data_IF_366140908305
#
_entry.id   IF_366140908305
#
_cell.length_a   1.000
_cell.length_b   1.000
_cell.length_c   1.000
_cell.angle_alpha   90.00
_cell.angle_beta   90.00
_cell.angle_gamma   90.00
#
_symmetry.space_group_name_H-M   'P 1'
#
loop_
_entity.id
_entity.type
_entity.pdbx_description
1 polymer ?
#
# COMPACT_ATOMS: atom_id res chain seq x y z
N UNK A 1 -14.87 16.73 -19.34
CA UNK A 1 -13.80 16.72 -19.76
C UNK A 1 -12.66 17.10 -18.49
N UNK A 2 -13.23 17.89 -17.64
CA UNK A 2 -12.90 18.90 -16.58
C UNK A 2 -12.08 17.49 -15.56
N UNK A 3 -12.66 16.86 -15.27
CA UNK A 3 -12.37 15.74 -14.04
C UNK A 3 -10.88 15.04 -14.42
N UNK A 4 -10.70 14.82 -15.93
CA UNK A 4 -9.67 13.99 -16.63
C UNK A 4 -8.70 14.78 -16.40
N UNK A 5 -8.81 16.16 -16.81
CA UNK A 5 -7.71 17.68 -16.77
C UNK A 5 -7.26 17.90 -15.42
N UNK A 6 -7.94 17.57 -14.41
CA UNK A 6 -7.88 17.92 -13.13
C UNK A 6 -6.25 17.15 -12.18
N UNK A 7 -6.47 15.57 -12.71
CA UNK A 7 -5.33 15.17 -12.35
C UNK A 7 -3.98 15.73 -12.79
N UNK A 8 -4.17 15.82 -14.26
CA UNK A 8 -2.86 15.82 -15.71
C UNK A 8 -2.19 17.39 -14.81
N UNK A 9 -2.94 18.27 -14.57
CA UNK A 9 -2.51 19.51 -14.15
C UNK A 9 -2.00 19.04 -12.67
N UNK A 10 -2.47 18.68 -11.46
CA UNK A 10 -1.85 18.21 -10.57
C UNK A 10 -0.30 17.54 -10.78
N UNK A 11 -0.48 16.32 -11.79
CA UNK A 11 0.90 15.80 -11.71
C UNK A 11 1.89 16.85 -12.52
N UNK A 12 1.41 18.14 -13.29
CA UNK A 12 2.36 18.47 -14.40
C UNK A 12 2.58 19.70 -12.93
N UNK A 13 2.11 20.06 -12.31
CA UNK A 13 2.59 21.22 -11.57
C UNK A 13 3.92 20.68 -10.11
N UNK A 14 4.28 19.33 -10.62
CA UNK A 14 4.65 18.70 -9.65
C UNK A 14 5.24 19.53 -8.21
N UNK A 15 4.09 19.59 -7.81
CA UNK A 15 3.51 20.44 -6.42
C UNK A 15 4.27 19.52 -5.03
N UNK A 16 4.68 19.95 -4.18
CA UNK A 16 5.40 19.89 -2.81
C UNK A 16 4.73 18.29 -2.43
N UNK A 17 3.05 18.39 -2.74
CA UNK A 17 2.15 17.55 -2.52
C UNK A 17 2.24 16.17 -3.13
N UNK A 18 3.19 16.09 -4.95
CA UNK A 18 3.41 15.36 -4.78
C UNK A 18 4.80 14.42 -4.48
N UNK A 19 5.65 15.22 -4.05
CA UNK A 19 6.82 14.59 -3.44
C UNK A 19 6.39 13.91 -2.32
N UNK A 20 5.75 14.95 -1.30
CA UNK A 20 5.31 14.33 -0.15
C UNK A 20 3.98 12.58 0.16
N UNK A 21 3.62 12.76 -1.21
CA UNK A 21 2.85 11.40 -1.71
C UNK A 21 3.56 10.65 -2.17
N UNK A 22 4.55 10.66 -2.79
CA UNK A 22 5.52 9.93 -3.30
C UNK A 22 6.86 9.04 -2.29
N UNK A 23 6.95 10.29 -0.99
CA UNK A 23 8.11 9.57 0.11
C UNK A 23 6.82 8.79 0.71
N UNK A 24 5.90 9.10 1.57
CA UNK A 24 4.77 8.55 2.42
C UNK A 24 4.62 7.00 1.39
N UNK A 25 4.31 6.94 0.36
CA UNK A 25 3.81 5.97 -0.04
C UNK A 25 5.09 4.16 -0.66
N UNK A 26 6.40 5.50 -0.75
CA UNK A 26 7.52 4.10 -0.91
C UNK A 26 7.56 3.46 0.57
N UNK A 27 7.33 4.81 1.41
CA UNK A 27 7.73 4.01 3.28
C UNK A 27 6.80 2.99 3.66
N UNK A 28 5.40 2.99 3.03
CA UNK A 28 4.68 2.13 3.65
C UNK A 28 4.92 0.86 3.02
N UNK A 29 5.18 0.76 1.74
CA UNK A 29 5.84 -0.41 0.96
C UNK A 29 6.66 -0.92 1.37
N UNK A 30 7.96 -0.07 1.74
CA UNK A 30 9.18 -0.53 2.67
C UNK A 30 8.53 -1.17 3.73
N UNK A 31 7.40 -0.80 4.94
CA UNK A 31 7.12 -0.67 5.83
C UNK A 31 6.26 -2.54 5.80
N UNK A 32 5.83 -2.40 5.11
CA UNK A 32 4.90 -3.73 4.81
C UNK A 32 5.93 -4.56 4.09
N UNK A 33 6.78 -4.90 3.21
CA UNK A 33 7.68 -5.48 2.84
C UNK A 33 8.79 -5.93 3.55
N UNK A 34 9.27 -5.37 4.22
CA UNK A 34 10.23 -6.48 5.74
C UNK A 34 9.46 -7.04 5.92
N UNK A 35 8.73 -7.22 6.92
CA UNK A 35 8.01 -8.44 7.15
C UNK A 35 7.24 -9.62 6.12
N UNK A 36 7.20 -9.30 5.23
CA UNK A 36 6.43 -9.71 3.66
C UNK A 36 7.81 -11.08 3.58
N UNK A 37 8.99 -10.48 3.54
CA UNK A 37 9.94 -11.08 2.66
C UNK A 37 10.44 -12.59 3.65
N UNK A 38 9.81 -12.34 5.28
CA UNK A 38 10.42 -13.69 6.03
C UNK A 38 8.96 -14.80 5.09
N UNK A 39 8.12 -14.60 4.46
CA UNK A 39 7.27 -15.62 3.68
C UNK A 39 7.50 -15.84 1.96
N UNK A 40 8.03 -14.67 1.49
CA UNK A 40 8.50 -14.46 0.28
C UNK A 40 9.73 -13.82 -0.06
N UNK A 41 9.99 -14.31 -1.39
CA UNK A 41 11.16 -13.16 -2.12
C UNK A 41 10.75 -11.63 -2.23
N UNK A 42 11.63 -10.70 -2.10
CA UNK A 42 11.24 -9.33 -2.41
C UNK A 42 10.40 -8.89 -3.87
N UNK A 43 10.52 -9.25 -4.68
CA UNK A 43 10.04 -9.41 -5.97
C UNK A 43 8.16 -9.68 -5.25
N UNK A 44 7.93 -10.71 -5.36
CA UNK A 44 6.92 -11.44 -4.49
C UNK A 44 6.51 -10.56 -3.95
N UNK A 45 6.96 -10.33 -2.25
CA UNK A 45 6.08 -9.65 -1.98
C UNK A 45 5.66 -8.54 -2.32
N UNK A 46 6.48 -7.22 -3.18
CA UNK A 46 6.00 -6.20 -3.30
C UNK A 46 4.54 -6.76 -4.68
N UNK A 47 4.60 -7.89 -5.62
CA UNK A 47 3.69 -7.91 -6.16
C UNK A 47 2.19 -9.01 -5.43
N UNK A 48 2.52 -9.55 -4.80
CA UNK A 48 1.73 -9.72 -3.63
C UNK A 48 0.75 -8.70 -2.67
N UNK A 49 1.33 -7.60 -2.64
CA UNK A 49 0.96 -6.28 -1.50
C UNK A 49 -0.18 -5.78 -3.07
N UNK A 50 0.22 -5.73 -4.26
CA UNK A 50 -0.57 -5.53 -5.12
C UNK A 50 -1.82 -6.46 -6.06
N UNK A 51 -1.50 -7.73 -5.49
CA UNK A 51 -2.23 -8.69 -5.58
C UNK A 51 -3.90 -8.25 -5.12
N UNK A 52 -4.72 -9.26 -5.62
CA UNK A 52 -6.22 -8.89 -4.52
C UNK A 52 -6.25 -10.57 -3.66
N UNK A 53 -4.91 -11.38 -3.75
CA UNK A 53 -4.62 -12.69 -3.16
C UNK A 53 -4.56 -12.26 -1.38
N UNK A 54 -5.22 -13.10 -0.06
CA UNK A 54 -4.57 -13.13 0.69
C UNK A 54 -3.65 -14.39 1.41
N UNK A 55 -2.28 -13.88 2.29
CA UNK A 55 -1.89 -14.89 2.77
C UNK A 55 -2.28 -16.14 3.52
N UNK A 56 -2.64 -16.82 3.19
CA UNK A 56 -3.46 -18.33 3.42
C UNK A 56 -2.59 -18.60 4.93
N UNK A 57 -3.65 -18.50 6.02
CA UNK A 57 -3.20 -19.58 7.29
C UNK A 57 -3.32 -20.44 7.73
N UNK A 58 -2.45 -21.48 7.64
CA UNK A 58 -2.21 -22.53 7.84
C UNK A 58 -2.89 -23.28 9.26
N UNK A 59 -3.83 -23.95 8.75
CA UNK A 59 -5.27 -24.51 9.62
C UNK A 59 -4.27 -25.09 11.23
N UNK A 60 -4.42 -24.80 12.47
CA UNK A 60 -4.81 -25.37 13.73
C UNK A 60 -3.51 -26.48 13.73
N UNK A 61 -2.50 -25.47 14.47
CA UNK A 61 -1.33 -25.86 14.92
C UNK A 61 -1.43 -25.41 16.22
N UNK A 62 -1.08 -26.22 17.68
CA UNK A 62 -0.86 -25.90 19.16
C UNK A 62 0.67 -25.30 19.66
N UNK A 63 1.78 -25.36 18.47
CA UNK A 63 3.25 -24.74 18.34
C UNK A 63 2.76 -23.14 18.35
N UNK A 64 3.60 -22.82 19.50
CA UNK A 64 4.27 -21.41 19.67
C UNK A 64 4.46 -21.08 18.24
N UNK A 65 5.36 -21.67 17.73
CA UNK A 65 5.85 -21.24 16.05
C UNK A 65 4.48 -20.70 15.22
N UNK A 66 3.57 -22.04 15.12
CA UNK A 66 2.71 -21.68 14.26
C UNK A 66 1.63 -20.82 14.61
N UNK A 67 1.32 -20.42 15.88
CA UNK A 67 0.60 -19.09 16.34
C UNK A 67 1.51 -17.96 16.29
N UNK A 68 2.87 -17.53 15.83
CA UNK A 68 3.76 -16.27 15.67
C UNK A 68 3.24 -16.58 14.08
N UNK A 69 3.10 -17.52 13.43
CA UNK A 69 3.57 -17.29 11.78
C UNK A 69 2.08 -17.00 11.24
N UNK A 70 0.79 -17.56 11.88
CA UNK A 70 -0.66 -17.18 12.04
C UNK A 70 -0.59 -15.45 12.45
N UNK A 71 -0.42 -15.15 13.62
CA UNK A 71 -0.59 -13.76 13.81
C UNK A 71 0.50 -12.38 13.06
N UNK A 72 1.41 -13.27 12.34
CA UNK A 72 2.19 -12.30 11.35
C UNK A 72 1.33 -12.33 9.89
N UNK A 73 0.90 -13.22 9.56
CA UNK A 73 0.34 -13.51 8.49
C UNK A 73 -1.12 -12.89 8.58
N UNK A 74 -1.62 -12.72 9.72
CA UNK A 74 -2.89 -11.95 9.81
C UNK A 74 -2.63 -10.12 9.60
N UNK A 75 -1.32 -9.81 10.10
CA UNK A 75 -0.73 -8.68 10.29
C UNK A 75 -0.22 -8.46 8.79
N UNK A 76 0.27 -8.82 8.48
CA UNK A 76 0.57 -8.68 7.09
C UNK A 76 -0.50 -8.96 6.15
N UNK A 77 -1.90 -9.14 6.03
CA UNK A 77 -3.19 -9.41 5.90
C UNK A 77 -4.16 -7.51 6.23
N UNK A 78 -3.91 -7.66 7.05
CA UNK A 78 -4.68 -6.36 7.73
C UNK A 78 -3.91 -5.42 7.19
N UNK A 79 -2.63 -5.21 6.90
CA UNK A 79 -1.80 -4.27 6.77
C UNK A 79 -1.61 -4.11 5.31
N UNK A 80 -1.90 -5.41 4.29
CA UNK A 80 -2.41 -4.87 2.88
C UNK A 80 -3.58 -4.34 2.92
N UNK A 81 -5.37 -4.52 3.78
CA UNK A 81 -5.94 -3.95 3.68
C UNK A 81 -5.89 -2.06 3.74
N UNK A 82 -5.17 -2.02 5.03
CA UNK A 82 -4.83 -0.72 5.29
C UNK A 82 -4.11 -0.22 4.43
N UNK A 83 -3.26 -0.22 3.36
CA UNK A 83 -2.29 -0.03 2.26
C UNK A 83 -3.50 0.13 1.66
N UNK A 84 -4.16 -0.37 0.83
CA UNK A 84 -5.18 -0.26 -0.56
C UNK A 84 -6.28 0.60 0.19
N UNK A 85 -6.91 0.96 1.59
CA UNK A 85 -7.48 1.91 2.28
C UNK A 85 -6.64 3.35 1.43
N UNK A 86 -5.81 2.96 2.20
CA UNK A 86 -4.59 4.58 2.25
C UNK A 86 -4.96 4.99 1.03
N UNK A 87 -4.27 4.27 0.21
CA UNK A 87 -4.04 4.47 -1.38
C UNK A 87 -4.98 4.80 -2.09
N UNK A 88 -6.48 4.33 -1.86
CA UNK A 88 -7.29 4.70 -2.56
C UNK A 88 -7.73 6.30 -2.34
N UNK A 89 -7.72 6.81 -0.75
CA UNK A 89 -7.79 7.85 -0.30
C UNK A 89 -7.04 8.93 -0.24
N UNK A 90 -5.85 8.80 -0.41
CA UNK A 90 -4.81 9.48 -1.24
C UNK A 90 -5.28 9.56 -2.76
N UNK A 91 -5.62 9.28 -3.48
CA UNK A 91 -5.71 9.28 -4.79
C UNK A 91 -6.89 10.18 -5.40
N UNK A 92 -7.95 9.55 -4.01
CA UNK A 92 -9.12 10.36 -4.00
C UNK A 92 -8.73 12.06 -3.93
N UNK A 93 -8.02 12.31 -2.95
CA UNK A 93 -7.96 13.47 -2.45
C UNK A 93 -6.63 14.33 -3.90
N UNK A 94 -6.05 13.52 -4.39
CA UNK A 94 -5.24 13.68 -5.36
C UNK A 94 -5.94 14.53 -6.11
N UNK A 95 -7.14 13.59 -7.16
CA UNK A 95 -8.23 13.80 -8.08
C UNK A 95 -8.69 14.72 -7.98
N UNK A 96 -9.45 15.29 -6.25
CA UNK A 96 -10.10 16.22 -6.48
C UNK A 96 -9.35 17.46 -5.81
N UNK A 97 -8.08 17.65 -5.24
CA UNK A 97 -7.01 18.59 -5.28
C UNK A 97 -7.77 19.56 -5.97
N UNK A 98 -7.90 20.86 -5.83
CA UNK A 98 -8.09 22.25 -6.46
C UNK A 98 -6.05 22.14 -7.17
N UNK A 99 -6.60 22.37 -8.70
CA UNK A 99 -4.78 22.87 -9.02
C UNK A 99 -4.85 24.06 -8.53
N UNK A 100 -3.22 24.54 -8.07
CA UNK A 100 -3.24 26.09 -7.76
C UNK A 100 -3.23 26.82 -8.82
N UNK A 101 -3.56 27.82 -8.91
CA UNK A 101 -3.70 28.78 -9.69
C UNK A 101 -2.55 29.78 -9.36
N UNK A 102 -1.45 29.22 -10.38
CA UNK A 102 -0.26 30.48 -10.86
C UNK A 102 -0.52 30.49 -11.89
#
# INVERSE_FOLDING_TARGET
MEIIKRPIQNIKQADWGVVIWMSAWTSLIALWVIPAQAYTSVGESISFLFSLDFYSVPTVSESILTNMQNKTINLLNIGKVVFWVMTMAMLFMFLFKKPNSK
#
